data_IF_166998192784
#
_entry.id   IF_166998192784
#
_cell.length_a   1.000
_cell.length_b   1.000
_cell.length_c   1.000
_cell.angle_alpha   90.00
_cell.angle_beta   90.00
_cell.angle_gamma   90.00
#
_symmetry.space_group_name_H-M   'P 1'
#
loop_
_entity.id
_entity.type
_entity.pdbx_description
1 polymer ?
#
# COMPACT_ATOMS: atom_id res chain seq x y z
N UNK A 1 11.98 -14.21 -10.60
CA UNK A 1 14.09 -13.65 -11.17
C UNK A 1 14.17 -12.27 -10.63
N UNK A 2 15.00 -11.91 -9.37
CA UNK A 2 15.40 -10.82 -8.83
C UNK A 2 16.21 -9.44 -10.00
N UNK A 3 16.51 -10.16 -10.99
CA UNK A 3 16.73 -9.17 -11.79
C UNK A 3 16.14 -8.29 -12.91
N UNK A 4 14.93 -8.73 -12.81
CA UNK A 4 13.71 -7.71 -13.53
C UNK A 4 13.37 -6.91 -12.08
N UNK A 5 13.49 -7.02 -11.11
CA UNK A 5 12.55 -6.06 -10.01
C UNK A 5 13.67 -4.61 -10.03
N UNK A 6 14.79 -4.62 -9.91
CA UNK A 6 15.80 -3.20 -9.80
C UNK A 6 15.46 -2.27 -11.08
N UNK A 7 15.29 -3.01 -11.96
CA UNK A 7 14.66 -1.91 -13.28
C UNK A 7 13.40 -1.14 -13.06
N UNK A 8 12.50 -2.21 -12.94
CA UNK A 8 11.07 -1.83 -12.53
C UNK A 8 10.96 -0.63 -10.89
N UNK A 9 11.66 -0.88 -9.82
CA UNK A 9 12.41 0.07 -9.41
C UNK A 9 12.37 1.52 -9.64
N UNK A 10 13.53 1.36 -10.13
CA UNK A 10 14.22 2.31 -11.16
C UNK A 10 13.21 3.35 -11.31
N UNK A 11 12.57 2.75 -12.52
CA UNK A 11 11.54 3.54 -13.10
C UNK A 11 10.00 4.12 -12.49
N UNK A 12 9.52 3.08 -10.95
CA UNK A 12 8.94 3.36 -10.53
C UNK A 12 9.24 5.47 -9.91
N UNK A 13 10.81 4.90 -9.28
CA UNK A 13 11.11 6.23 -8.82
C UNK A 13 10.93 7.33 -9.98
N UNK A 14 11.80 7.01 -11.11
CA UNK A 14 12.73 8.39 -11.99
C UNK A 14 11.88 8.10 -13.35
N UNK A 15 11.16 7.37 -13.33
CA UNK A 15 10.35 7.01 -14.85
C UNK A 15 9.32 8.18 -15.19
N UNK A 16 9.00 8.54 -16.39
CA UNK A 16 7.40 9.25 -16.42
C UNK A 16 6.45 8.67 -16.04
N UNK A 17 5.10 9.34 -15.85
CA UNK A 17 4.09 8.73 -15.56
C UNK A 17 3.51 7.75 -16.15
N UNK A 18 3.40 7.59 -17.64
CA UNK A 18 2.99 6.50 -17.73
C UNK A 18 4.20 5.19 -17.33
N UNK A 19 5.30 5.39 -17.39
CA UNK A 19 6.36 4.85 -17.03
C UNK A 19 6.29 3.94 -15.12
N UNK A 20 6.27 4.60 -14.52
CA UNK A 20 5.59 4.87 -13.52
C UNK A 20 4.41 3.64 -13.29
N UNK A 21 3.16 4.17 -13.73
CA UNK A 21 2.43 3.26 -13.88
C UNK A 21 2.47 1.98 -14.25
N UNK A 22 3.13 1.98 -15.43
CA UNK A 22 3.41 -0.02 -16.09
C UNK A 22 4.37 -0.63 -14.86
N UNK A 23 5.26 -0.05 -14.60
CA UNK A 23 6.13 -0.56 -13.61
C UNK A 23 5.98 -0.26 -12.30
N UNK A 24 4.73 0.39 -11.67
CA UNK A 24 4.32 -0.58 -10.42
C UNK A 24 2.90 -1.42 -10.89
N UNK A 25 2.41 -1.56 -12.13
CA UNK A 25 1.50 -3.19 -12.23
C UNK A 25 2.60 -3.90 -12.81
N UNK A 26 3.06 -4.00 -13.24
CA UNK A 26 4.59 -5.19 -13.11
C UNK A 26 5.11 -5.49 -11.55
N UNK A 27 5.34 -4.63 -10.74
CA UNK A 27 5.79 -5.07 -9.62
C UNK A 27 4.50 -5.13 -8.93
N UNK A 28 3.67 -5.45 -8.99
CA UNK A 28 2.16 -5.48 -8.48
C UNK A 28 2.06 -7.29 -8.90
N UNK A 29 2.03 -7.42 -9.44
CA UNK A 29 2.13 -9.40 -10.47
C UNK A 29 3.45 -9.55 -9.89
N UNK A 30 4.46 -9.20 -9.74
CA UNK A 30 5.47 -9.90 -8.80
C UNK A 30 5.53 -10.09 -7.19
N UNK A 31 4.69 -8.91 -6.96
CA UNK A 31 4.70 -9.21 -4.89
C UNK A 31 3.54 -9.68 -4.79
N UNK A 32 2.96 -10.44 -5.83
CA UNK A 32 2.46 -12.04 -4.93
C UNK A 32 3.03 -13.10 -4.90
N UNK A 33 4.46 -13.33 -4.84
CA UNK A 33 4.94 -14.04 -4.14
C UNK A 33 5.91 -13.42 -3.25
N UNK A 34 5.71 -14.21 -1.96
CA UNK A 34 6.81 -13.81 -0.69
C UNK A 34 8.44 -13.47 -1.10
N UNK A 35 8.83 -14.45 -2.03
CA UNK A 35 10.28 -13.52 -2.19
C UNK A 35 10.46 -12.69 -3.41
N UNK A 36 9.13 -12.62 -3.92
CA UNK A 36 9.56 -11.20 -4.50
C UNK A 36 9.00 -10.20 -3.65
N UNK A 37 8.14 -10.57 -2.35
CA UNK A 37 7.94 -8.78 -1.87
C UNK A 37 9.56 -8.39 -1.13
N UNK A 38 10.07 -9.37 -0.72
CA UNK A 38 11.69 -9.20 0.27
C UNK A 38 12.36 -8.28 -1.07
N UNK A 39 12.12 -8.98 -2.41
CA UNK A 39 13.35 -8.88 -3.28
C UNK A 39 12.80 -7.23 -3.87
N UNK A 40 11.66 -6.69 -3.62
CA UNK A 40 11.33 -5.63 -3.85
C UNK A 40 11.86 -4.92 -3.12
N UNK A 41 11.31 -4.70 -1.62
CA UNK A 41 11.92 -4.12 -0.43
C UNK A 41 13.34 -3.83 -0.46
N UNK A 42 14.06 -4.92 -0.71
CA UNK A 42 15.43 -4.94 -0.78
C UNK A 42 16.24 -4.39 -1.99
N UNK A 43 15.61 -4.18 -2.94
CA UNK A 43 15.91 -3.40 -4.14
C UNK A 43 15.62 -1.63 -3.75
N UNK A 44 15.08 -1.08 -2.80
CA UNK A 44 14.35 -0.14 -2.32
C UNK A 44 13.17 0.33 -3.05
N UNK A 45 12.33 -0.48 -3.06
CA UNK A 45 10.47 -0.10 -4.19
C UNK A 45 9.70 0.57 -2.98
N UNK A 46 10.19 0.77 -1.14
CA UNK A 46 8.57 1.24 -0.90
C UNK A 46 8.91 2.42 -0.56
N UNK A 47 9.80 3.29 -0.64
CA UNK A 47 9.84 4.71 -0.47
C UNK A 47 9.43 5.25 -1.80
N UNK A 48 9.56 4.92 -3.56
CA UNK A 48 9.05 5.12 -4.32
C UNK A 48 7.66 4.71 -4.61
N UNK A 49 6.89 3.86 -4.13
CA UNK A 49 5.87 3.09 -4.06
C UNK A 49 4.77 4.20 -2.77
N UNK A 50 5.33 4.65 -1.56
CA UNK A 50 4.57 5.71 -0.89
C UNK A 50 5.02 7.00 -1.23
N UNK A 51 5.74 7.38 -2.11
CA UNK A 51 6.04 8.47 -3.22
C UNK A 51 4.70 8.80 -4.25
N UNK A 52 4.34 7.30 -4.60
CA UNK A 52 3.68 7.22 -5.21
C UNK A 52 2.08 7.18 -5.02
N UNK A 53 1.69 6.73 -3.83
CA UNK A 53 0.51 6.88 -2.82
C UNK A 53 0.43 8.65 -2.53
N UNK A 54 0.99 9.00 -2.02
CA UNK A 54 1.48 10.63 -2.02
C UNK A 54 0.80 11.22 -3.22
N UNK A 55 1.81 11.55 -4.08
CA UNK A 55 1.56 12.59 -5.04
C UNK A 55 1.40 11.90 -6.22
N UNK A 56 1.23 10.42 -6.60
CA UNK A 56 1.02 9.93 -7.67
C UNK A 56 -0.13 11.13 -8.46
N UNK A 57 -0.68 9.87 -9.78
CA UNK A 57 -2.05 9.83 -10.57
C UNK A 57 -2.50 9.53 -9.64
N UNK A 58 -4.08 9.07 -10.21
CA UNK A 58 -5.14 8.43 -9.68
C UNK A 58 -4.68 7.14 -9.85
N UNK A 59 -3.95 6.72 -11.27
CA UNK A 59 -3.91 5.39 -11.54
C UNK A 59 -2.72 4.83 -11.02
N UNK A 60 -1.53 5.70 -11.17
CA UNK A 60 -0.32 5.40 -10.04
C UNK A 60 -0.56 5.34 -8.83
N UNK A 61 -1.55 5.88 -7.75
CA UNK A 61 -2.06 5.65 -6.14
C UNK A 61 -2.72 4.83 -5.95
N UNK A 62 -3.59 3.65 -7.22
CA UNK A 62 -4.25 2.42 -7.10
C UNK A 62 -3.19 1.53 -7.19
N UNK A 63 -2.03 1.71 -8.38
CA UNK A 63 -1.28 0.74 -8.61
C UNK A 63 -0.24 0.36 -7.07
N UNK A 64 0.38 1.97 -6.65
CA UNK A 64 1.26 1.75 -5.64
C UNK A 64 0.48 1.23 -4.45
N UNK A 65 -1.28 1.38 -3.99
CA UNK A 65 -1.31 0.95 -2.88
C UNK A 65 -1.59 -0.61 -3.13
N UNK A 66 -1.82 -1.17 -4.24
CA UNK A 66 -1.91 -2.55 -4.61
C UNK A 66 -0.63 -3.31 -4.16
N UNK A 67 0.75 -2.71 -4.77
CA UNK A 67 1.98 -3.45 -4.25
C UNK A 67 2.45 -3.14 -2.70
N UNK A 68 1.92 -2.05 -2.19
CA UNK A 68 2.46 -1.79 -0.74
C UNK A 68 1.41 -3.30 -0.04
N UNK A 69 0.30 -3.21 -0.39
CA UNK A 69 -0.71 -4.19 0.36
C UNK A 69 0.12 -5.60 0.10
N UNK A 70 0.23 -5.71 -1.52
CA UNK A 70 0.73 -7.68 -1.30
C UNK A 70 2.50 -7.19 -0.57
N UNK A 71 3.36 -5.96 -0.48
CA UNK A 71 4.32 -6.22 0.36
C UNK A 71 4.06 -6.38 1.96
N UNK A 72 3.14 -5.98 2.71
CA UNK A 72 2.64 -5.54 3.89
C UNK A 72 2.23 -7.25 4.55
N UNK A 73 2.42 -8.04 3.40
CA UNK A 73 1.90 -9.46 3.75
C UNK A 73 3.38 -10.06 4.59
N UNK A 74 4.42 -9.16 4.36
CA UNK A 74 5.20 -9.70 5.07
C UNK A 74 5.59 -8.79 6.16
N UNK A 75 6.10 -9.30 7.40
CA UNK A 75 6.40 -8.43 8.44
C UNK A 75 7.66 -7.20 8.15
N UNK A 76 8.55 -7.74 8.26
CA UNK A 76 9.30 -6.92 7.65
C UNK A 76 9.27 -6.00 6.66
N UNK A 77 8.69 -6.05 5.91
CA UNK A 77 7.95 -5.04 4.88
C UNK A 77 6.68 -4.42 5.62
N UNK A 78 5.68 -4.94 6.45
CA UNK A 78 4.95 -3.88 7.35
C UNK A 78 5.78 -2.89 8.14
N UNK A 79 6.65 -3.35 8.63
CA UNK A 79 7.68 -2.03 9.37
C UNK A 79 8.39 -0.94 8.84
N UNK A 80 9.19 -1.68 7.47
CA UNK A 80 9.87 -0.87 6.31
C UNK A 80 8.52 0.12 5.28
N UNK A 81 7.60 -0.42 5.81
CA UNK A 81 6.62 0.51 5.20
C UNK A 81 6.21 1.64 6.21
N UNK A 82 5.95 1.39 7.21
CA UNK A 82 5.17 2.12 8.35
C UNK A 82 6.62 3.34 8.78
N UNK A 83 8.38 3.14 8.60
CA UNK A 83 9.28 3.45 8.92
C UNK A 83 9.47 4.32 7.47
N UNK A 84 9.40 4.32 6.57
CA UNK A 84 8.88 4.98 5.14
C UNK A 84 7.61 5.82 5.34
N UNK A 85 7.21 6.14 6.15
CA UNK A 85 6.01 7.20 6.53
C UNK A 85 4.71 6.73 5.93
N UNK A 86 4.71 5.31 5.33
CA UNK A 86 3.65 4.82 4.09
C UNK A 86 2.36 4.95 5.08
N UNK A 87 1.96 4.74 6.34
CA UNK A 87 0.45 4.59 6.72
C UNK A 87 -0.10 6.12 6.30
N UNK A 88 0.44 7.44 6.67
CA UNK A 88 -0.14 8.60 6.34
C UNK A 88 -0.64 8.48 5.05
N UNK A 89 -0.43 8.06 4.01
CA UNK A 89 -0.85 8.63 2.73
C UNK A 89 -1.78 7.68 2.26
N UNK A 90 -1.93 6.60 3.10
CA UNK A 90 -3.09 5.11 2.60
C UNK A 90 -4.29 5.69 3.59
N UNK A 91 -4.13 6.26 4.84
CA UNK A 91 -5.03 6.71 5.51
C UNK A 91 -5.84 8.32 4.72
N UNK A 92 -5.41 8.86 4.02
CA UNK A 92 -5.91 10.06 3.49
C UNK A 92 -6.26 8.81 2.08
N UNK A 93 -5.49 8.43 1.18
CA UNK A 93 -6.26 7.62 0.07
C UNK A 93 -8.02 6.62 0.78
N UNK A 94 -8.04 6.55 1.80
CA UNK A 94 -8.95 5.30 2.78
C UNK A 94 -10.31 6.54 2.77
N UNK A 95 -9.86 8.22 3.20
CA UNK A 95 -10.50 9.27 3.39
C UNK A 95 -11.24 9.82 1.92
N UNK A 96 -10.27 10.19 0.96
CA UNK A 96 -10.67 10.75 -0.40
C UNK A 96 -10.42 10.24 -1.43
N UNK A 97 -10.10 9.15 -1.47
CA UNK A 97 -9.73 8.49 -2.97
C UNK A 97 -11.09 7.88 -3.25
N UNK A 98 -10.54 7.34 -5.00
CA UNK A 98 -11.61 6.79 -5.50
C UNK A 98 -12.10 5.89 -5.14
N UNK A 99 -13.29 4.80 -5.23
CA UNK A 99 -14.06 3.53 -4.93
C UNK A 99 -13.12 2.48 -4.82
N UNK A 100 -11.78 2.23 -6.17
CA UNK A 100 -10.69 1.18 -6.09
C UNK A 100 -9.80 1.83 -4.99
N UNK A 101 -9.40 3.17 -5.15
CA UNK A 101 -8.10 3.50 -3.90
C UNK A 101 -8.63 3.29 -2.96
N UNK A 102 -9.60 3.55 -2.25
CA UNK A 102 -10.34 3.20 -0.92
C UNK A 102 -10.19 1.81 -0.67
N UNK A 103 -11.01 0.66 -1.18
CA UNK A 103 -10.60 -0.29 -0.97
C UNK A 103 -9.15 -0.88 -0.83
N UNK A 104 -8.00 -0.46 -2.24
CA UNK A 104 -6.51 -0.58 -2.01
C UNK A 104 -5.96 -0.34 -0.94
N UNK A 105 -6.40 0.72 -0.22
CA UNK A 105 -5.55 1.24 0.77
C UNK A 105 -6.03 0.71 2.22
N UNK A 106 -7.69 0.50 1.93
CA UNK A 106 -7.87 -0.47 3.74
C UNK A 106 -7.70 -1.81 3.19
N UNK A 107 -7.09 -2.60 2.47
CA UNK A 107 -6.44 -3.74 2.27
C UNK A 107 -4.93 -3.55 2.36
N UNK A 108 -4.34 -2.64 2.60
CA UNK A 108 -2.78 -2.20 2.65
C UNK A 108 -2.75 -1.87 4.23
N UNK A 109 -3.93 -1.14 4.65
CA UNK A 109 -3.57 -0.91 6.25
C UNK A 109 -3.80 -1.97 6.91
N UNK A 110 -5.03 -2.87 6.29
CA UNK A 110 -5.36 -4.33 7.41
C UNK A 110 -4.02 -5.28 7.23
N UNK A 111 -3.18 -5.13 6.27
CA UNK A 111 -2.23 -5.86 6.27
C UNK A 111 -0.99 -5.44 7.14
N UNK A 112 -1.03 -3.94 7.12
CA UNK A 112 -0.10 -3.92 7.87
C UNK A 112 -0.16 -3.97 9.31
N UNK A 113 -1.48 -3.74 10.12
CA UNK A 113 -2.15 -3.77 10.93
C UNK A 113 -2.23 -5.23 11.52
N UNK A 114 -2.56 -6.57 10.81
CA UNK A 114 -2.49 -7.68 10.86
C UNK A 114 -0.70 -8.54 11.52
N UNK A 115 -0.99 -9.08 12.53
CA UNK A 115 0.12 -9.46 13.47
C UNK A 115 1.29 -8.56 13.74
N UNK A 116 0.78 -7.15 14.07
CA UNK A 116 1.87 -6.57 14.23
C UNK A 116 1.06 -5.35 15.72
N UNK A 117 2.00 -5.26 16.89
CA UNK A 117 1.76 -4.86 17.66
C UNK A 117 1.42 -2.76 17.85
N UNK A 118 2.45 -2.08 17.00
CA UNK A 118 2.41 -0.99 16.74
C UNK A 118 2.05 -0.30 15.53
N UNK A 119 1.65 -0.56 14.54
CA UNK A 119 1.01 -0.19 13.13
C UNK A 119 -0.47 0.17 13.67
N UNK A 120 -1.34 -0.92 14.05
CA UNK A 120 -2.82 -0.30 14.84
C UNK A 120 -2.55 1.13 15.15
N UNK A 121 -1.63 1.17 16.42
CA UNK A 121 -1.52 2.40 17.17
C UNK A 121 -1.31 3.43 15.93
N UNK A 122 0.04 3.58 15.19
CA UNK A 122 0.08 4.36 13.92
C UNK A 122 -0.66 4.75 13.31
N UNK A 123 -1.91 3.45 13.09
CA UNK A 123 -3.19 3.87 12.34
C UNK A 123 -4.10 5.06 12.59
N UNK A 124 -4.27 4.48 14.09
CA UNK A 124 -5.49 5.48 14.57
C UNK A 124 -4.74 6.63 15.13
N UNK A 125 -3.37 7.43 15.54
CA UNK A 125 -2.45 8.33 15.49
C UNK A 125 -2.82 9.20 14.25
N UNK A 126 -2.47 8.44 13.08
CA UNK A 126 -2.74 9.13 11.42
C UNK A 126 -4.53 9.04 11.37
N UNK A 127 -5.34 8.85 12.19
CA UNK A 127 -6.65 9.31 11.79
C UNK A 127 -7.31 8.74 11.06
N UNK A 128 -6.63 7.70 11.52
CA UNK A 128 -7.19 6.09 10.29
C UNK A 128 -8.56 5.97 10.61
N UNK A 129 -8.99 5.61 11.99
CA UNK A 129 -10.32 5.13 12.98
C UNK A 129 -11.73 5.92 12.01
N UNK A 130 -11.78 6.92 11.72
CA UNK A 130 -13.05 7.48 11.50
C UNK A 130 -13.27 6.98 9.72
N UNK A 131 -11.98 7.53 8.72
CA UNK A 131 -12.58 7.09 7.39
C UNK A 131 -13.01 5.21 7.44
N UNK A 132 -12.13 4.85 8.39
CA UNK A 132 -12.40 3.03 8.70
C UNK A 132 -13.81 3.17 8.34
N UNK A 133 -14.10 3.32 9.30
CA UNK A 133 -15.53 3.07 10.32
C UNK A 133 -16.63 3.91 9.22
N UNK A 134 -16.30 4.42 8.70
CA UNK A 134 -17.36 5.08 7.39
C UNK A 134 -17.06 4.11 6.42
N UNK A 135 -15.85 3.38 5.83
CA UNK A 135 -16.06 2.20 4.73
C UNK A 135 -17.00 1.05 5.27
N UNK A 136 -16.74 1.18 6.54
CA UNK A 136 -17.65 -0.51 7.04
C UNK A 136 -18.99 -0.12 6.94
N UNK A 137 -19.36 1.33 6.98
CA UNK A 137 -20.62 1.73 7.20
C UNK A 137 -21.20 1.23 5.83
N UNK A 138 -20.46 2.45 4.71
CA UNK A 138 -21.45 3.09 3.34
C UNK A 138 -20.44 2.10 2.41
N UNK A 139 -19.54 1.17 2.71
CA UNK A 139 -18.46 0.90 1.50
C UNK A 139 -19.33 -0.16 0.90
N UNK A 140 -18.39 -0.50 -0.04
CA UNK A 140 -18.75 -1.50 -1.27
C UNK A 140 -17.98 -2.91 -0.21
N UNK A 141 -18.67 -4.03 -0.43
CA UNK A 141 -18.29 -5.25 0.13
C UNK A 141 -17.13 -5.41 0.20
N UNK A 142 -16.40 -5.13 -0.59
CA UNK A 142 -15.30 -5.18 -0.33
C UNK A 142 -14.35 -4.75 0.60
N UNK A 143 -14.83 -3.40 0.36
CA UNK A 143 -14.22 -1.88 1.11
C UNK A 143 -14.77 -2.15 2.85
N UNK A 144 -15.77 -2.71 2.50
CA UNK A 144 -15.96 -3.28 4.19
C UNK A 144 -15.54 -4.04 4.71
N UNK A 145 -15.08 -5.17 4.33
CA UNK A 145 -14.44 -6.60 4.54
C UNK A 145 -13.14 -5.89 4.97
N UNK A 146 -11.89 -5.40 3.88
CA UNK A 146 -10.46 -4.45 4.04
C UNK A 146 -11.16 -3.60 6.10
N UNK A 147 -11.36 -2.79 5.61
CA UNK A 147 -11.84 -1.58 6.83
C UNK A 147 -12.06 -2.59 7.78
N UNK A 148 -12.91 -3.35 8.25
CA UNK A 148 -13.40 -4.56 9.40
C UNK A 148 -12.11 -5.11 9.73
N UNK A 149 -11.23 -5.91 8.90
CA UNK A 149 -9.98 -6.09 8.81
C UNK A 149 -9.22 -5.24 9.88
N UNK A 150 -8.84 -4.25 9.35
CA UNK A 150 -7.78 -3.26 9.23
C UNK A 150 -8.00 -2.40 10.76
N UNK A 151 -9.32 -2.79 11.50
CA UNK A 151 -9.80 -2.25 12.78
C UNK A 151 -10.09 -3.48 13.59
N UNK A 152 -10.30 -4.33 13.45
CA UNK A 152 -9.84 -5.83 14.43
C UNK A 152 -8.90 -6.78 14.24
N UNK A 153 -7.50 -6.22 13.62
CA UNK A 153 -6.13 -6.37 14.01
C UNK A 153 -5.59 -5.99 14.90
#
# INVERSE_FOLDING_TARGET
NARGIEPLVALVRDGTDAQKERAAGALCSLAANDVNQVAVANAGGIEPLVTLVCDGTAAQKEWAAIVLCSLAANDANQVAIANAGGIEPLVALVRDGTAAQKERAAGALWNLASDNADNPVAIADAGGIKPLVALVRNGTVAQKENAAGALCS
#
